data_IF_979296867755
#
_entry.id   IF_979296867755
#
_cell.length_a   1.000
_cell.length_b   1.000
_cell.length_c   1.000
_cell.angle_alpha   90.00
_cell.angle_beta   90.00
_cell.angle_gamma   90.00
#
_symmetry.space_group_name_H-M   'P 1'
#
loop_
_entity.id
_entity.type
_entity.pdbx_description
1 polymer ?
#
# COMPACT_ATOMS: atom_id res chain seq x y z
N UNK A 1 -40.30 5.48 -3.68
CA UNK A 1 -39.84 4.96 -2.86
C UNK A 1 -38.54 5.94 -2.36
N UNK A 2 -38.51 6.39 -1.20
CA UNK A 2 -37.68 7.23 -0.85
C UNK A 2 -36.09 6.81 -1.20
N UNK A 3 -35.07 7.23 -2.12
CA UNK A 3 -33.73 6.53 -2.33
C UNK A 3 -33.43 6.84 -0.79
N UNK A 4 -32.40 5.52 -0.36
CA UNK A 4 -32.00 5.46 0.96
C UNK A 4 -30.47 5.57 0.26
N UNK A 5 -30.07 6.99 1.02
CA UNK A 5 -28.19 7.06 1.58
C UNK A 5 -28.18 6.39 2.14
N UNK A 6 -27.14 5.64 1.97
CA UNK A 6 -26.40 4.23 3.07
C UNK A 6 -25.34 5.03 3.25
N UNK A 7 -24.87 6.21 2.94
CA UNK A 7 -23.29 6.91 2.58
C UNK A 7 -22.83 6.32 4.22
N UNK A 8 -23.41 6.97 5.15
CA UNK A 8 -22.88 6.98 6.51
C UNK A 8 -22.94 5.58 7.00
N UNK A 9 -23.87 4.95 6.83
CA UNK A 9 -23.57 3.50 6.99
C UNK A 9 -22.52 2.93 6.27
N UNK A 10 -22.13 3.42 5.23
CA UNK A 10 -20.60 2.30 4.66
C UNK A 10 -19.81 2.82 4.83
N UNK A 11 -19.19 4.62 5.44
CA UNK A 11 -18.77 5.17 5.60
C UNK A 11 -18.28 4.18 7.49
N UNK A 12 -19.24 4.20 8.15
CA UNK A 12 -18.54 3.66 9.48
C UNK A 12 -18.61 2.09 9.75
N UNK A 13 -18.87 1.59 8.82
CA UNK A 13 -18.86 -0.22 8.52
C UNK A 13 -16.91 -0.43 8.35
N UNK A 14 -16.74 0.67 7.06
CA UNK A 14 -15.23 0.23 6.36
C UNK A 14 -14.29 0.66 7.79
N UNK A 15 -13.65 -0.76 7.49
CA UNK A 15 -11.96 -0.56 8.53
C UNK A 15 -12.50 -1.49 9.90
N UNK A 16 -14.26 -1.63 10.61
CA UNK A 16 -14.75 -2.51 11.11
C UNK A 16 -14.61 -4.06 11.18
N UNK A 17 -14.80 -4.21 12.26
CA UNK A 17 -14.59 -6.06 11.83
C UNK A 17 -16.25 -6.70 11.05
N UNK A 18 -16.09 -7.91 10.89
CA UNK A 18 -17.24 -7.86 10.07
C UNK A 18 -18.52 -8.35 10.91
N UNK A 19 -18.41 -8.53 12.47
CA UNK A 19 -18.90 -8.65 13.33
C UNK A 19 -19.12 -7.61 14.29
N UNK A 20 -18.97 -6.36 14.22
CA UNK A 20 -18.83 -4.84 14.57
C UNK A 20 -20.65 -4.99 14.51
N UNK A 21 -21.35 -4.12 15.44
CA UNK A 21 -22.29 -3.88 14.93
C UNK A 21 -22.90 -2.67 13.59
N UNK A 22 -21.93 -1.68 13.37
CA UNK A 22 -22.24 -1.12 12.02
C UNK A 22 -21.80 -1.85 10.96
N UNK A 23 -21.10 -3.08 10.69
CA UNK A 23 -21.02 -3.94 9.99
C UNK A 23 -22.65 -4.66 9.36
N UNK A 24 -23.04 -5.02 10.70
CA UNK A 24 -23.90 -5.48 10.96
C UNK A 24 -25.36 -4.97 10.29
N UNK A 25 -25.57 -3.79 10.77
CA UNK A 25 -26.61 -2.57 10.11
C UNK A 25 -26.28 -1.99 9.05
N UNK A 26 -25.00 -2.05 8.78
CA UNK A 26 -24.42 -1.61 6.67
C UNK A 26 -25.76 -2.81 5.99
N UNK A 27 -25.08 -4.08 6.39
CA UNK A 27 -25.55 -5.61 5.63
C UNK A 27 -27.24 -5.43 5.76
N UNK A 28 -27.69 -5.44 7.08
CA UNK A 28 -29.32 -4.88 7.22
C UNK A 28 -29.71 -3.70 6.36
N UNK A 29 -29.65 -2.94 6.21
CA UNK A 29 -29.60 -1.89 5.54
C UNK A 29 -29.66 -2.06 3.83
N UNK A 30 -28.93 -3.00 3.79
CA UNK A 30 -28.53 -3.40 2.20
C UNK A 30 -30.01 -4.40 1.64
N UNK A 31 -29.97 -5.26 2.88
CA UNK A 31 -31.56 -6.02 2.61
C UNK A 31 -30.43 -7.46 2.51
N UNK A 32 -28.97 -7.68 2.68
CA UNK A 32 -28.47 -8.95 2.48
C UNK A 32 -27.78 -9.59 3.71
N UNK A 33 -27.23 -10.80 3.61
CA UNK A 33 -27.09 -11.62 4.56
C UNK A 33 -25.68 -10.87 4.94
N UNK A 34 -25.39 -10.96 6.51
CA UNK A 34 -23.94 -11.00 7.00
C UNK A 34 -23.12 -10.97 6.58
N UNK A 35 -21.81 -10.52 6.14
CA UNK A 35 -20.38 -10.52 5.99
C UNK A 35 -20.20 -12.28 6.25
N UNK A 36 -19.26 -12.83 5.76
CA UNK A 36 -18.95 -14.49 6.26
C UNK A 36 -17.38 -13.83 6.22
N UNK A 37 -16.44 -15.18 7.50
CA UNK A 37 -15.27 -14.68 7.19
C UNK A 37 -14.36 -15.26 6.13
N UNK A 38 -13.72 -14.40 6.04
CA UNK A 38 -12.40 -14.32 4.75
C UNK A 38 -11.37 -15.46 5.22
N UNK A 39 -10.67 -15.59 4.14
CA UNK A 39 -8.93 -16.20 4.76
C UNK A 39 -8.50 -14.61 4.11
N UNK A 40 -6.75 -15.45 4.21
CA UNK A 40 -6.18 -14.07 3.49
C UNK A 40 -5.58 -14.47 2.20
N UNK A 41 -6.27 -15.66 1.37
CA UNK A 41 -5.78 -15.74 -0.31
C UNK A 41 -7.66 -15.12 -0.88
N UNK A 42 -8.28 -14.63 0.38
CA UNK A 42 -9.86 -14.83 -0.40
C UNK A 42 -9.92 -13.21 -0.15
N UNK A 43 -11.39 -12.49 -0.92
CA UNK A 43 -12.47 -11.24 0.02
C UNK A 43 -13.42 -12.29 0.12
N UNK A 44 -14.72 -11.93 1.03
CA UNK A 44 -15.95 -11.69 1.10
C UNK A 44 -16.16 -10.79 0.44
N UNK A 45 -17.57 -11.07 -0.42
CA UNK A 45 -18.36 -10.22 -0.86
C UNK A 45 -20.01 -9.67 -0.17
N UNK A 46 -20.82 -8.40 -0.32
CA UNK A 46 -21.67 -8.91 0.20
C UNK A 46 -22.85 -7.66 -0.60
N UNK A 47 -23.81 -7.74 -1.83
CA UNK A 47 -24.00 -6.44 -2.61
C UNK A 47 -25.50 -6.54 -2.83
N UNK A 48 -26.11 -5.14 -3.25
CA UNK A 48 -27.56 -5.01 -3.58
C UNK A 48 -27.11 -4.18 -4.86
N UNK A 49 -26.98 -5.09 -6.32
CA UNK A 49 -27.37 -4.21 -7.53
C UNK A 49 -28.32 -3.48 -7.70
N UNK A 50 -29.61 -3.47 -7.38
CA UNK A 50 -30.65 -2.49 -6.96
C UNK A 50 -30.16 -0.94 -6.68
N UNK A 51 -29.13 -1.25 -5.53
CA UNK A 51 -29.02 -0.21 -4.86
C UNK A 51 -27.19 0.52 -5.36
N UNK A 52 -26.60 -0.49 -5.71
CA UNK A 52 -25.66 0.10 -6.57
C UNK A 52 -24.64 0.02 -5.92
N UNK A 53 -24.31 -0.81 -4.85
CA UNK A 53 -23.34 -1.23 -3.87
C UNK A 53 -23.02 -2.97 -4.00
N UNK A 54 -21.71 -2.94 -3.82
CA UNK A 54 -21.18 -3.65 -3.05
C UNK A 54 -20.41 -3.60 -2.29
N UNK A 55 -19.94 -4.29 -1.28
CA UNK A 55 -18.92 -4.40 -0.21
C UNK A 55 -18.22 -5.47 0.11
N UNK A 56 -16.61 -5.56 0.41
CA UNK A 56 -16.05 -6.46 0.41
C UNK A 56 -15.34 -6.34 2.06
N UNK A 57 -15.12 -7.86 2.38
CA UNK A 57 -14.42 -8.08 3.60
C UNK A 57 -13.05 -9.15 3.20
N UNK A 58 -12.02 -8.63 3.93
CA UNK A 58 -10.77 -9.46 4.02
C UNK A 58 -10.11 -10.08 5.01
N UNK A 59 -9.49 -10.73 5.50
CA UNK A 59 -8.44 -11.11 6.43
C UNK A 59 -6.90 -10.45 6.47
N UNK A 60 -6.80 -9.48 5.46
CA UNK A 60 -5.65 -9.08 5.36
C UNK A 60 -6.14 -7.47 4.42
N UNK A 61 -5.65 -6.31 5.32
CA UNK A 61 -5.56 -5.10 5.02
C UNK A 61 -3.93 -5.00 5.12
N UNK A 62 -3.77 -4.65 3.82
CA UNK A 62 -2.65 -3.96 4.02
C UNK A 62 -1.82 -2.32 4.38
N UNK A 63 -2.06 -2.65 5.70
CA UNK A 63 -1.91 -0.98 6.88
C UNK A 63 -1.56 -1.66 8.15
N UNK A 64 -0.91 -1.03 8.87
CA UNK A 64 -0.42 -1.32 9.86
C UNK A 64 -0.85 -1.67 11.48
N UNK A 65 -2.32 -1.01 11.05
CA UNK A 65 -3.33 -0.98 12.24
C UNK A 65 -3.85 -2.43 12.07
N UNK A 66 -4.01 -2.77 11.13
CA UNK A 66 -4.25 -4.34 10.81
C UNK A 66 -3.80 -5.43 10.59
N UNK A 67 -2.20 -5.10 10.50
CA UNK A 67 -1.05 -6.21 10.63
C UNK A 67 -1.04 -6.39 12.07
N UNK A 68 -0.41 -8.13 12.47
CA UNK A 68 -0.77 -8.98 11.53
C UNK A 68 -1.78 -9.25 11.33
N UNK A 69 -2.43 -10.36 10.45
CA UNK A 69 -3.58 -10.73 10.21
C UNK A 69 -3.70 -11.86 11.68
N UNK A 70 -4.90 -12.07 12.18
CA UNK A 70 -5.25 -12.51 13.44
C UNK A 70 -6.37 -13.85 13.04
N UNK A 71 -6.45 -14.62 13.90
CA UNK A 71 -7.43 -15.91 14.49
C UNK A 71 -8.27 -15.32 15.45
N UNK A 72 -9.36 -16.02 15.21
CA UNK A 72 -10.16 -16.26 16.98
C UNK A 72 -10.47 -17.40 16.59
N UNK A 73 -9.81 -18.37 17.24
CA UNK A 73 -9.91 -19.98 17.02
C UNK A 73 -9.63 -20.53 15.87
N UNK A 74 -10.67 -21.09 15.27
CA UNK A 74 -10.13 -21.36 13.60
C UNK A 74 -10.52 -20.69 12.46
N UNK A 75 -10.82 -19.49 13.08
CA UNK A 75 -11.15 -18.56 12.08
C UNK A 75 -10.72 -17.75 12.08
N UNK A 76 -10.26 -16.94 10.59
CA UNK A 76 -9.36 -15.63 10.48
C UNK A 76 -10.35 -14.67 10.69
N UNK A 77 -9.95 -13.32 11.60
CA UNK A 77 -10.81 -11.87 11.96
C UNK A 77 -10.69 -11.36 10.41
N UNK A 78 -11.89 -10.80 10.48
CA UNK A 78 -12.00 -10.43 8.60
C UNK A 78 -12.76 -8.46 9.34
N UNK A 79 -12.46 -7.76 8.10
CA UNK A 79 -12.28 -6.75 8.36
C UNK A 79 -13.45 -5.98 6.79
N UNK A 80 -14.30 -5.15 7.11
CA UNK A 80 -15.11 -4.33 5.91
C UNK A 80 -13.75 -3.35 5.24
N UNK A 81 -13.47 -3.89 4.13
CA UNK A 81 -12.04 -3.37 3.70
C UNK A 81 -12.57 -2.06 2.58
N UNK A 82 -13.66 -2.51 1.56
CA UNK A 82 -13.78 -1.83 0.51
C UNK A 82 -15.28 -2.15 0.06
N UNK A 83 -15.66 -0.79 -0.71
CA UNK A 83 -16.66 -1.15 -1.48
C UNK A 83 -16.84 -0.40 -3.06
N UNK A 84 -17.59 -0.93 -4.04
CA UNK A 84 -18.13 -0.50 -4.93
C UNK A 84 -19.07 0.19 -5.07
N UNK A 85 -19.28 1.35 -5.41
CA UNK A 85 -20.16 2.75 -5.85
C UNK A 85 -20.40 2.58 -7.11
N UNK A 86 -21.73 1.75 -7.25
CA UNK A 86 -22.08 2.09 -9.04
C UNK A 86 -23.30 3.71 -9.48
N UNK A 87 -23.18 3.74 -10.53
CA UNK A 87 -23.73 4.90 -10.67
C UNK A 87 -25.31 4.37 -10.37
N UNK A 88 -26.17 3.69 -10.42
CA UNK A 88 -27.33 3.67 -9.90
C UNK A 88 -27.58 4.07 -8.65
N UNK A 89 -26.35 4.19 -7.74
CA UNK A 89 -26.43 4.81 -5.95
C UNK A 89 -27.07 5.91 -6.32
N UNK A 90 -28.06 6.10 -4.99
CA UNK A 90 -28.45 7.26 -5.07
C UNK A 90 -27.99 8.17 -3.52
N UNK A 91 -27.32 7.39 -2.96
CA UNK A 91 -26.70 8.16 -1.79
C UNK A 91 -25.89 9.18 -2.14
N UNK A 92 -25.30 10.33 -1.08
CA UNK A 92 -24.27 10.96 -1.12
C UNK A 92 -22.71 10.40 -1.55
N UNK A 93 -22.19 10.64 -2.80
CA UNK A 93 -21.16 10.81 -3.12
C UNK A 93 -19.58 11.52 -2.40
N UNK A 94 -18.37 11.59 -2.75
CA UNK A 94 -16.92 11.95 -2.25
C UNK A 94 -17.41 13.32 -2.69
N UNK A 95 -16.52 15.13 -2.05
CA UNK A 95 -16.98 15.75 -2.54
C UNK A 95 -16.37 15.96 -3.86
N UNK A 96 -16.66 16.67 -5.01
CA UNK A 96 -16.39 17.48 -6.13
C UNK A 96 -16.74 16.11 -6.79
N UNK A 97 -17.04 14.84 -6.85
CA UNK A 97 -17.04 13.82 -7.98
C UNK A 97 -19.11 13.97 -8.22
N UNK A 98 -19.14 13.20 -9.17
CA UNK A 98 -20.52 13.30 -10.23
C UNK A 98 -20.55 12.02 -11.32
N UNK A 99 -21.17 11.29 -11.07
CA UNK A 99 -21.36 10.15 -12.29
C UNK A 99 -21.17 11.13 -13.69
N UNK A 100 -21.91 12.11 -14.17
CA UNK A 100 -21.83 12.69 -15.33
C UNK A 100 -20.32 13.33 -15.76
N UNK A 101 -19.58 13.46 -15.02
CA UNK A 101 -18.55 13.98 -15.39
C UNK A 101 -17.28 13.08 -15.89
N UNK A 102 -16.83 14.02 -17.42
CA UNK A 102 -15.73 13.04 -18.63
C UNK A 102 -14.69 12.92 -18.17
N UNK A 103 -13.65 12.24 -18.66
CA UNK A 103 -12.22 12.48 -18.61
C UNK A 103 -11.37 13.60 -18.13
N UNK A 104 -12.15 14.59 -18.69
CA UNK A 104 -11.33 16.10 -19.01
C UNK A 104 -12.23 16.79 -17.81
N UNK A 105 -13.00 16.87 -17.34
CA UNK A 105 -13.50 16.93 -15.74
C UNK A 105 -13.00 16.50 -15.00
N UNK A 106 -12.96 15.41 -15.09
CA UNK A 106 -12.00 14.55 -13.60
C UNK A 106 -10.40 15.07 -13.81
N UNK A 107 -9.91 15.29 -14.60
CA UNK A 107 -8.32 15.22 -14.87
C UNK A 107 -7.92 17.29 -14.31
N UNK A 108 -9.22 17.68 -14.25
CA UNK A 108 -9.32 19.19 -14.13
C UNK A 108 -9.39 19.52 -12.76
N UNK A 109 -10.04 18.19 -12.41
CA UNK A 109 -10.09 18.09 -10.62
C UNK A 109 -9.05 17.13 -9.95
N UNK A 110 -8.64 15.44 -9.90
CA UNK A 110 -8.41 15.29 -9.40
C UNK A 110 -7.16 14.60 -10.14
N UNK A 111 -6.18 13.89 -9.45
CA UNK A 111 -5.08 13.51 -10.19
C UNK A 111 -5.28 11.88 -10.71
N UNK A 112 -5.40 11.92 -11.83
CA UNK A 112 -5.33 10.93 -12.79
C UNK A 112 -4.09 10.21 -12.23
N UNK A 113 -4.35 8.23 -12.04
CA UNK A 113 -3.07 7.69 -12.07
C UNK A 113 -3.42 6.35 -13.02
N UNK A 114 -2.29 5.70 -13.16
CA UNK A 114 -2.86 3.90 -14.21
C UNK A 114 -1.74 2.87 -12.80
N UNK A 115 -3.27 2.19 -12.68
CA UNK A 115 -3.09 1.65 -11.63
C UNK A 115 -3.14 -0.05 -11.89
N UNK A 116 -2.38 -1.21 -11.25
CA UNK A 116 -2.53 -2.28 -11.26
C UNK A 116 -2.05 -2.86 -12.98
N UNK A 117 -1.75 -4.69 -12.65
CA UNK A 117 -1.71 -5.20 -13.82
C UNK A 117 -2.67 -5.12 -15.58
N UNK A 118 -3.82 -4.59 -14.87
CA UNK A 118 -4.77 -4.55 -16.13
C UNK A 118 -4.91 -2.84 -16.47
N UNK A 119 -3.90 -2.17 -15.96
CA UNK A 119 -3.75 -0.71 -16.48
C UNK A 119 -5.10 0.67 -16.39
N UNK A 120 -5.53 -0.02 -15.51
CA UNK A 120 -7.01 0.94 -14.83
C UNK A 120 -6.76 2.26 -14.58
N UNK A 121 -7.42 3.42 -15.21
CA UNK A 121 -7.47 4.41 -15.06
C UNK A 121 -8.08 4.76 -13.90
N UNK A 122 -7.31 5.61 -13.09
CA UNK A 122 -7.93 5.88 -11.74
C UNK A 122 -7.64 7.34 -11.23
N UNK A 123 -8.88 8.07 -11.04
CA UNK A 123 -8.63 9.43 -10.33
C UNK A 123 -8.64 9.40 -8.42
N UNK A 124 -7.98 9.59 -8.54
CA UNK A 124 -8.03 9.78 -6.23
C UNK A 124 -8.50 10.94 -6.48
N UNK A 125 -9.71 10.80 -5.59
CA UNK A 125 -10.54 11.47 -5.29
C UNK A 125 -10.02 12.37 -3.94
N UNK A 126 -10.95 13.03 -3.59
CA UNK A 126 -10.81 13.76 -1.80
C UNK A 126 -11.33 12.56 -0.64
N UNK A 127 -10.81 12.20 0.35
CA UNK A 127 -10.54 11.26 1.33
C UNK A 127 -12.32 11.26 1.77
N UNK A 128 -13.01 10.70 2.17
CA UNK A 128 -14.03 10.67 2.69
C UNK A 128 -14.48 10.97 3.88
N UNK A 129 -13.43 10.27 4.65
CA UNK A 129 -13.14 10.76 5.87
C UNK A 129 -11.36 10.46 6.04
N UNK A 130 -10.91 10.95 7.53
CA UNK A 130 -9.92 9.77 7.83
C UNK A 130 -9.56 8.43 8.11
N UNK A 131 -8.37 8.10 7.38
CA UNK A 131 -8.18 6.33 7.28
C UNK A 131 -8.53 5.67 6.25
N UNK A 132 -10.07 6.44 4.90
CA UNK A 132 -10.49 6.39 4.13
C UNK A 132 -9.80 6.87 3.01
N UNK A 133 -9.64 6.41 1.64
CA UNK A 133 -9.60 6.69 0.02
C UNK A 133 -10.72 6.19 -0.41
N UNK A 134 -10.65 7.25 -2.00
CA UNK A 134 -11.78 7.38 -2.50
C UNK A 134 -11.19 7.25 -3.91
N UNK A 135 -11.78 6.47 -4.68
CA UNK A 135 -10.84 6.46 -6.37
C UNK A 135 -12.36 5.99 -7.20
N UNK A 136 -12.21 6.83 -8.49
CA UNK A 136 -13.19 6.96 -9.52
C UNK A 136 -12.31 6.10 -10.82
N UNK A 137 -12.80 4.88 -10.96
CA UNK A 137 -12.70 4.16 -12.61
C UNK A 137 -12.94 4.86 -14.06
N UNK A 138 -12.80 4.77 -14.54
CA UNK A 138 -13.33 5.05 -16.08
C UNK A 138 -13.23 3.66 -16.77
N UNK A 139 -14.86 3.76 -17.14
CA UNK A 139 -14.81 2.92 -18.50
C UNK A 139 -14.35 3.30 -19.61
N UNK A 140 -13.26 2.35 -20.09
CA UNK A 140 -12.67 2.59 -21.40
C UNK A 140 -13.13 3.18 -22.43
N UNK A 141 -14.61 2.77 -22.40
CA UNK A 141 -15.10 2.77 -23.81
C UNK A 141 -16.53 3.68 -23.58
N UNK A 142 -16.42 4.56 -22.77
CA UNK A 142 -17.41 5.80 -22.52
C UNK A 142 -17.16 6.88 -22.03
N UNK A 143 -15.46 6.98 -21.50
CA UNK A 143 -15.40 8.56 -20.54
C UNK A 143 -16.01 8.70 -19.87
N UNK A 144 -16.31 7.86 -19.31
CA UNK A 144 -17.44 8.00 -18.17
C UNK A 144 -16.95 7.23 -16.80
N UNK A 145 -17.16 7.58 -15.48
CA UNK A 145 -17.07 6.51 -14.46
C UNK A 145 -17.84 5.60 -14.57
N UNK A 146 -16.82 4.34 -13.93
CA UNK A 146 -17.64 2.87 -14.56
C UNK A 146 -17.81 2.47 -12.75
N UNK A 147 -17.13 3.07 -11.86
CA UNK A 147 -17.31 2.79 -10.41
C UNK A 147 -17.00 4.08 -9.44
N UNK A 148 -17.19 3.92 -8.26
CA UNK A 148 -16.30 4.20 -7.36
C UNK A 148 -15.91 3.38 -6.46
N UNK A 149 -14.36 3.51 -5.86
CA UNK A 149 -13.70 1.88 -4.87
C UNK A 149 -13.86 3.34 -3.75
N UNK A 150 -14.72 3.10 -2.70
CA UNK A 150 -14.03 3.49 -1.08
C UNK A 150 -13.69 2.27 -0.61
N UNK A 151 -12.20 2.70 0.09
CA UNK A 151 -12.10 1.83 0.80
C UNK A 151 -10.83 2.16 1.89
N UNK A 152 -10.33 1.29 3.03
CA UNK A 152 -9.70 1.99 4.63
C UNK A 152 -8.22 2.11 3.09
N UNK A 153 -7.93 3.14 3.87
CA UNK A 153 -6.49 3.40 3.61
C UNK A 153 -5.23 2.75 3.38
N UNK A 154 -4.64 2.24 2.23
CA UNK A 154 -3.47 1.29 2.79
C UNK A 154 -1.97 2.07 2.36
N UNK A 155 -1.34 1.19 3.47
CA UNK A 155 0.26 1.96 3.42
C UNK A 155 0.80 0.63 2.55
N UNK A 156 1.84 1.13 1.75
CA UNK A 156 3.09 0.38 1.20
C UNK A 156 4.05 0.02 1.76
N UNK A 157 4.33 -1.29 2.03
CA UNK A 157 5.33 -2.39 3.07
C UNK A 157 6.67 -2.20 2.67
N UNK A 158 7.67 -1.69 3.11
CA UNK A 158 8.86 -2.12 2.78
C UNK A 158 10.11 -3.38 2.92
N UNK A 159 9.21 -3.19 4.38
CA UNK A 159 9.47 -4.39 5.08
C UNK A 159 9.12 -4.75 6.01
N UNK A 160 8.88 -6.21 6.24
CA UNK A 160 7.66 -6.93 7.11
C UNK A 160 8.09 -8.28 7.18
N UNK A 161 8.39 -8.23 8.64
CA UNK A 161 8.83 -9.79 9.32
C UNK A 161 7.21 -10.02 9.96
N UNK A 162 6.50 -11.24 9.11
CA UNK A 162 5.49 -12.07 9.98
C UNK A 162 5.44 -12.84 11.19
N UNK A 163 4.38 -12.64 12.16
CA UNK A 163 4.87 -13.40 13.28
C UNK A 163 5.13 -14.99 13.06
N UNK A 164 5.90 -15.26 13.71
CA UNK A 164 6.17 -16.89 13.51
C UNK A 164 7.32 -17.18 12.25
N UNK A 165 8.05 -15.88 11.78
CA UNK A 165 8.40 -16.24 10.33
C UNK A 165 10.01 -16.34 11.11
N UNK A 166 11.10 -16.53 10.63
CA UNK A 166 12.65 -16.70 10.63
C UNK A 166 12.44 -15.35 10.13
N UNK A 167 13.20 -14.31 11.02
CA UNK A 167 13.77 -12.97 10.74
C UNK A 167 15.14 -13.46 9.84
N UNK A 168 15.75 -14.30 10.08
CA UNK A 168 17.14 -14.44 8.66
C UNK A 168 16.58 -14.20 7.11
N UNK A 169 15.50 -14.47 6.92
CA UNK A 169 14.75 -14.36 5.86
C UNK A 169 14.26 -12.64 5.60
N UNK A 170 14.61 -11.88 6.39
CA UNK A 170 14.41 -10.35 6.10
C UNK A 170 15.64 -9.95 6.68
N UNK A 171 17.05 -10.21 6.16
CA UNK A 171 18.46 -9.53 6.33
C UNK A 171 18.35 -8.34 5.37
N UNK A 172 18.23 -9.08 4.22
CA UNK A 172 18.43 -7.15 3.13
C UNK A 172 17.70 -6.45 3.32
N UNK A 173 16.23 -6.78 3.92
CA UNK A 173 15.40 -5.81 4.63
C UNK A 173 15.52 -4.97 5.75
N UNK A 174 16.20 -5.75 6.50
CA UNK A 174 17.05 -5.20 7.80
C UNK A 174 18.07 -4.42 7.13
N UNK A 175 18.77 -4.15 6.40
CA UNK A 175 19.98 -3.48 5.87
C UNK A 175 19.36 -2.44 4.87
N UNK A 176 18.24 -2.32 4.30
CA UNK A 176 17.71 -1.34 3.56
C UNK A 176 16.78 0.03 5.39
N UNK A 177 16.36 -1.22 6.22
CA UNK A 177 15.90 -0.22 6.66
C UNK A 177 17.07 0.61 8.03
N UNK A 178 18.30 -0.25 8.06
CA UNK A 178 19.36 0.51 9.00
C UNK A 178 19.80 1.55 7.83
N UNK A 179 19.95 1.60 6.23
CA UNK A 179 19.87 2.32 5.72
C UNK A 179 19.34 3.67 6.09
N UNK A 180 17.91 3.66 6.19
CA UNK A 180 16.90 4.63 6.08
C UNK A 180 17.35 5.03 7.35
N UNK A 181 17.50 4.96 8.40
CA UNK A 181 17.67 5.41 9.60
C UNK A 181 18.86 6.29 9.85
N UNK A 182 19.96 5.68 8.96
CA UNK A 182 21.71 6.26 8.97
C UNK A 182 20.85 7.45 8.24
N UNK A 183 20.70 7.37 6.88
CA UNK A 183 20.54 8.60 6.07
C UNK A 183 19.36 9.47 6.09
N UNK A 184 18.86 10.15 7.67
CA UNK A 184 17.34 10.41 7.51
C UNK A 184 16.47 10.71 6.81
N UNK A 185 15.99 9.40 6.37
CA UNK A 185 15.18 9.03 5.31
C UNK A 185 13.60 8.60 6.31
N UNK A 186 13.63 8.15 7.32
CA UNK A 186 13.14 7.98 8.38
C UNK A 186 12.38 9.13 8.96
N UNK A 187 10.90 9.29 9.11
CA UNK A 187 10.31 10.01 10.42
C UNK A 187 10.77 10.87 11.39
N UNK A 188 10.71 11.79 11.89
CA UNK A 188 10.99 12.39 13.33
C UNK A 188 10.70 11.56 14.11
N UNK A 189 10.70 10.79 15.56
CA UNK A 189 10.43 9.94 16.44
C UNK A 189 10.36 8.80 15.72
N UNK A 190 10.62 8.67 14.81
CA UNK A 190 10.61 6.95 14.59
C UNK A 190 10.98 5.87 15.10
N UNK A 191 12.51 6.42 15.42
CA UNK A 191 13.59 5.98 16.58
C UNK A 191 14.00 7.35 16.99
N UNK A 192 13.65 6.49 18.40
CA UNK A 192 14.52 7.40 19.44
C UNK A 192 16.02 7.58 19.48
N UNK A 193 16.53 8.55 20.18
CA UNK A 193 18.49 9.13 20.16
C UNK A 193 18.75 8.09 20.03
N UNK A 194 18.74 7.41 21.36
CA UNK A 194 19.36 5.58 21.75
C UNK A 194 19.53 4.66 21.12
N UNK A 195 18.62 4.19 20.41
CA UNK A 195 18.29 3.35 18.99
C UNK A 195 19.14 4.33 17.80
N UNK A 196 18.95 5.06 17.30
CA UNK A 196 20.00 5.74 16.48
C UNK A 196 21.62 5.77 16.79
N UNK A 197 22.01 5.86 18.00
CA UNK A 197 23.20 5.94 18.40
C UNK A 197 23.87 4.45 18.53
N UNK A 198 23.00 3.52 18.89
CA UNK A 198 23.14 2.48 18.84
C UNK A 198 23.67 1.16 18.04
N UNK A 199 23.02 2.15 16.45
CA UNK A 199 22.83 1.80 14.95
C UNK A 199 24.26 2.31 14.42
N UNK A 200 24.44 3.71 14.65
CA UNK A 200 25.69 4.76 14.47
C UNK A 200 26.72 3.78 14.95
N UNK A 201 27.20 3.17 16.58
CA UNK A 201 27.81 2.62 16.87
C UNK A 201 28.10 1.00 16.81
N UNK A 202 27.18 0.61 16.07
CA UNK A 202 27.20 -0.62 15.63
C UNK A 202 26.81 -1.43 16.40
N UNK A 203 26.15 -1.01 17.65
CA UNK A 203 25.95 -2.11 18.83
C UNK A 203 24.93 -2.90 18.76
N UNK A 204 24.17 -2.31 17.64
CA UNK A 204 22.68 -3.19 16.76
C UNK A 204 22.74 -4.07 15.50
N UNK A 205 22.57 -4.99 15.26
CA UNK A 205 22.68 -5.57 13.47
C UNK A 205 22.10 -4.87 13.31
N UNK A 206 21.69 -4.59 11.69
CA UNK A 206 20.84 -4.29 10.96
C UNK A 206 19.69 -4.89 10.88
N UNK A 207 19.28 -6.14 11.16
CA UNK A 207 18.64 -6.96 10.82
C UNK A 207 17.80 -6.67 12.55
N UNK A 208 18.74 -6.63 13.38
CA UNK A 208 18.36 -6.56 15.28
C UNK A 208 17.88 -5.00 14.85
N UNK A 209 17.93 -3.93 14.58
CA UNK A 209 17.03 -2.80 14.31
C UNK A 209 15.95 -2.63 13.66
N UNK A 210 15.27 -3.84 12.67
CA UNK A 210 14.15 -4.67 12.13
C UNK A 210 13.45 -5.08 13.08
N UNK A 211 13.84 -6.11 13.25
CA UNK A 211 13.32 -7.10 14.50
C UNK A 211 12.78 -6.47 15.73
N UNK A 212 14.46 -5.36 16.20
CA UNK A 212 13.61 -5.05 17.35
C UNK A 212 13.19 -3.24 17.41
N UNK A 213 13.93 -2.89 17.47
CA UNK A 213 12.82 -1.17 17.30
C UNK A 213 11.79 -0.61 16.63
N UNK A 214 12.15 -1.41 15.29
CA UNK A 214 11.30 -1.25 14.35
C UNK A 214 9.93 -2.47 15.00
N UNK A 215 9.78 -3.17 15.17
CA UNK A 215 8.82 -3.93 15.91
C UNK A 215 8.90 -4.68 14.48
N UNK A 216 9.46 -5.22 13.70
CA UNK A 216 9.22 -5.80 12.54
C UNK A 216 8.93 -5.19 11.18
N UNK A 217 8.71 -4.03 11.31
CA UNK A 217 8.00 -3.32 10.30
C UNK A 217 8.84 -2.00 9.80
N UNK A 218 8.66 -1.74 8.53
CA UNK A 218 9.22 -0.76 7.53
C UNK A 218 8.53 -0.45 6.59
N UNK A 219 7.50 0.81 6.69
CA UNK A 219 6.61 1.01 6.22
C UNK A 219 6.45 2.56 5.37
N UNK A 220 5.37 2.64 4.38
CA UNK A 220 5.40 4.20 3.89
C UNK A 220 5.32 5.53 5.28
N UNK A 221 4.58 5.20 6.27
CA UNK A 221 4.42 6.13 7.69
C UNK A 221 5.43 6.09 7.45
N UNK A 222 6.09 5.35 7.94
CA UNK A 222 7.67 5.47 8.44
C UNK A 222 8.59 6.31 8.12
N UNK A 223 8.75 6.71 6.40
CA UNK A 223 9.31 7.66 5.67
C UNK A 223 9.11 8.43 5.44
N UNK A 224 10.21 9.92 5.34
CA UNK A 224 9.66 11.50 5.41
C UNK A 224 8.83 11.51 3.96
N UNK A 225 8.07 12.05 4.37
CA UNK A 225 7.30 12.43 2.26
C UNK A 225 8.05 13.14 1.63
N UNK A 226 9.42 13.77 1.84
CA UNK A 226 10.37 13.76 0.28
C UNK A 226 10.96 12.26 -0.20
N UNK A 227 10.49 11.21 0.33
CA UNK A 227 11.84 10.18 -0.17
C UNK A 227 10.58 8.92 -0.18
N UNK A 228 8.95 9.49 0.06
CA UNK A 228 7.88 8.31 0.19
C UNK A 228 8.21 7.57 -1.40
N UNK A 229 7.76 7.89 -2.56
CA UNK A 229 7.98 7.87 -4.13
C UNK A 229 8.92 7.33 -4.72
N UNK A 230 10.02 7.56 -3.83
CA UNK A 230 11.79 6.88 -3.86
C UNK A 230 11.74 5.37 -3.35
N UNK A 231 11.58 5.00 -1.93
CA UNK A 231 11.27 4.30 -1.44
C UNK A 231 10.20 3.37 -2.17
N UNK A 232 8.58 3.67 -2.17
CA UNK A 232 8.06 2.79 -3.11
C UNK A 232 8.35 2.48 -4.47
N UNK A 233 8.88 2.79 -4.76
CA UNK A 233 9.46 2.19 -6.39
C UNK A 233 10.44 1.39 -6.14
N UNK A 234 11.57 1.79 -5.51
CA UNK A 234 12.79 0.97 -5.04
C UNK A 234 12.56 -0.39 -4.87
N UNK A 235 11.43 -0.35 -3.75
CA UNK A 235 11.08 -1.82 -2.82
C UNK A 235 10.19 -2.05 -3.35
N UNK A 236 9.45 -1.73 -4.02
CA UNK A 236 8.33 -2.49 -5.05
C UNK A 236 8.51 -2.68 -6.44
N UNK A 237 9.91 -2.69 -6.86
CA UNK A 237 10.30 -3.15 -7.76
C UNK A 237 9.65 -2.16 -9.72
N UNK A 238 9.45 -1.05 -8.85
CA UNK A 238 8.18 0.07 -9.78
C UNK A 238 9.19 0.58 -10.31
N UNK A 239 10.66 0.48 -10.69
CA UNK A 239 11.65 1.28 -11.04
C UNK A 239 11.86 0.88 -12.81
N UNK A 240 11.95 2.04 -13.10
CA UNK A 240 12.80 2.19 -14.94
C UNK A 240 13.95 2.70 -14.92
N UNK A 241 15.07 1.70 -15.10
CA UNK A 241 14.83 0.83 -15.81
C UNK A 241 14.55 -0.67 -14.01
N UNK A 242 13.98 -1.36 -14.33
CA UNK A 242 13.65 -2.75 -13.29
C UNK A 242 14.91 -3.00 -12.65
N UNK A 243 16.35 -3.07 -13.35
CA UNK A 243 17.05 -3.53 -12.65
C UNK A 243 17.79 -2.16 -11.55
N UNK A 244 17.23 -1.34 -11.63
CA UNK A 244 17.43 -0.40 -10.35
C UNK A 244 16.36 -0.29 -9.55
N UNK A 245 15.93 -1.74 -9.03
CA UNK A 245 15.71 -1.92 -7.35
C UNK A 245 16.33 -3.00 -6.17
N UNK A 246 15.54 -2.60 -5.36
CA UNK A 246 16.15 -3.60 -4.00
C UNK A 246 16.30 -4.66 -4.54
N UNK A 247 15.42 -5.50 -4.90
CA UNK A 247 15.56 -6.81 -5.28
C UNK A 247 17.24 -7.08 -6.23
N UNK A 248 17.17 -6.34 -7.26
CA UNK A 248 17.70 -6.57 -7.90
C UNK A 248 19.43 -6.53 -7.64
N UNK A 249 19.35 -5.19 -7.15
CA UNK A 249 20.47 -4.93 -6.31
C UNK A 249 21.22 -5.99 -5.00
N UNK A 250 20.33 -6.55 -4.55
CA UNK A 250 20.43 -7.26 -3.83
C UNK A 250 21.20 -9.10 -4.54
N UNK A 251 20.29 -9.34 -5.44
CA UNK A 251 20.78 -10.43 -6.52
C UNK A 251 22.40 -10.18 -6.92
N UNK A 252 22.50 -8.87 -7.19
CA UNK A 252 23.81 -8.49 -7.87
C UNK A 252 25.06 -8.35 -6.85
N UNK A 253 24.43 -8.65 -5.85
CA UNK A 253 25.66 -8.53 -4.32
C UNK A 253 25.69 -9.88 -3.67
N UNK A 254 24.60 -10.53 -3.64
CA UNK A 254 24.22 -11.88 -2.60
C UNK A 254 23.82 -12.80 -3.49
N UNK A 255 23.76 -12.64 -4.64
CA UNK A 255 22.95 -13.58 -5.33
C UNK A 255 21.68 -13.91 -5.87
N UNK A 256 21.37 -13.73 -4.41
CA UNK A 256 19.29 -14.22 -4.32
C UNK A 256 18.94 -13.24 -2.82
N UNK A 257 17.60 -12.64 -2.73
CA UNK A 257 17.58 -12.45 -1.25
C UNK A 257 16.99 -13.38 -0.52
N UNK A 258 17.40 -13.52 1.02
CA UNK A 258 17.46 -14.44 2.05
C UNK A 258 15.29 -15.48 1.84
N UNK A 259 14.74 -14.35 1.65
CA UNK A 259 13.07 -14.78 1.60
C UNK A 259 13.14 -16.16 0.22
N UNK A 260 13.75 -15.67 -0.92
CA UNK A 260 14.24 -16.81 -2.16
C UNK A 260 14.92 -18.01 -1.69
N UNK A 261 15.69 -18.03 -0.57
CA UNK A 261 16.40 -19.34 -0.90
C UNK A 261 15.68 -20.71 -0.23
N UNK A 262 16.37 -21.47 -0.85
CA UNK A 262 15.62 -23.11 -0.36
C UNK A 262 16.60 -23.15 0.83
N UNK A 263 15.90 -24.28 1.58
CA UNK A 263 16.54 -24.41 2.74
C UNK A 263 18.08 -25.41 2.65
N UNK A 264 19.25 -25.33 3.61
CA UNK A 264 20.46 -25.33 3.23
C UNK A 264 20.89 -24.70 1.88
N UNK A 265 20.34 -23.99 0.94
CA UNK A 265 21.26 -22.76 0.77
C UNK A 265 22.30 -21.55 1.46
N UNK A 266 23.50 -21.40 1.48
CA UNK A 266 24.44 -20.31 2.42
C UNK A 266 23.32 -18.76 2.30
N UNK A 267 22.99 -18.23 3.34
CA UNK A 267 21.96 -17.61 3.35
C UNK A 267 23.00 -16.35 3.55
N UNK A 268 22.74 -14.87 3.14
CA UNK A 268 23.50 -13.60 3.33
C UNK A 268 23.42 -13.31 4.70
N UNK A 269 24.69 -13.05 5.47
CA UNK A 269 24.43 -13.09 7.14
C UNK A 269 24.16 -11.81 7.39
N UNK A 270 23.16 -11.58 8.52
CA UNK A 270 22.92 -10.12 8.91
C UNK A 270 24.35 -9.96 10.07
N UNK A 271 25.43 -9.16 9.05
CA UNK A 271 26.47 -8.20 9.17
C UNK A 271 26.26 -7.24 8.83
N UNK A 272 27.61 -5.95 9.42
CA UNK A 272 27.94 -4.38 9.53
C UNK A 272 28.78 -4.88 7.48
N UNK A 273 29.74 -5.81 7.48
CA UNK A 273 30.10 -5.99 6.39
C UNK A 273 29.14 -5.81 5.32
N UNK A 274 28.67 -7.02 5.03
CA UNK A 274 27.71 -7.46 4.21
C UNK A 274 26.18 -6.04 4.18
N UNK A 275 26.54 -5.07 4.89
CA UNK A 275 25.53 -3.96 5.11
C UNK A 275 26.43 -3.31 4.50
N UNK A 276 27.48 -2.61 4.79
CA UNK A 276 28.78 -1.68 4.14
C UNK A 276 28.98 -2.00 2.74
N UNK A 277 28.81 -3.24 2.23
CA UNK A 277 28.65 -3.66 0.59
C UNK A 277 27.77 -3.01 0.04
N UNK A 278 26.47 -3.31 0.70
CA UNK A 278 24.96 -2.83 -0.15
C UNK A 278 24.50 -1.14 -0.17
N UNK A 279 24.97 -0.93 1.74
CA UNK A 279 24.55 0.82 1.87
C UNK A 279 24.71 1.80 0.44
N UNK A 280 26.46 1.70 -0.14
CA UNK A 280 26.53 2.37 -1.06
C UNK A 280 25.57 2.45 -1.90
N UNK A 281 25.34 1.20 -2.72
CA UNK A 281 24.12 0.95 -3.82
C UNK A 281 22.67 1.55 -3.57
N UNK A 282 22.43 2.06 -2.50
CA UNK A 282 20.77 2.49 -1.66
C UNK A 282 21.11 4.36 -2.07
N UNK A 283 22.58 4.67 -1.33
CA UNK A 283 23.01 5.90 -1.97
C UNK A 283 23.09 6.32 -3.13
N UNK A 284 23.54 5.62 -3.83
CA UNK A 284 23.93 5.66 -5.43
C UNK A 284 22.32 5.64 -5.66
N UNK A 285 21.20 4.85 -5.58
CA UNK A 285 20.11 4.79 -6.53
C UNK A 285 19.36 5.98 -5.79
N UNK A 286 19.82 6.95 -4.98
CA UNK A 286 18.26 7.59 -4.41
C UNK A 286 19.12 8.79 -5.11
N UNK A 287 20.57 8.97 -5.41
CA UNK A 287 21.24 10.11 -6.01
C UNK A 287 20.48 10.05 -7.44
N UNK A 288 21.02 8.91 -7.92
CA UNK A 288 20.36 8.61 -9.37
C UNK A 288 18.88 8.97 -9.36
N UNK A 289 18.04 9.02 -8.99
CA UNK A 289 16.76 9.02 -7.99
C UNK A 289 16.01 10.94 -8.60
N UNK A 290 17.60 11.71 -7.54
CA UNK A 290 17.12 13.12 -7.46
C UNK A 290 17.79 13.73 -8.62
N UNK A 291 18.51 12.86 -9.43
CA UNK A 291 19.13 13.48 -11.00
C UNK A 291 18.09 12.91 -11.78
N UNK A 292 17.17 12.46 -11.68
CA UNK A 292 15.91 11.82 -12.59
C UNK A 292 15.88 10.79 -13.72
N UNK A 293 17.63 10.10 -13.43
CA UNK A 293 18.18 9.02 -13.97
C UNK A 293 17.46 7.80 -13.73
N UNK A 294 16.85 7.42 -12.63
CA UNK A 294 15.49 6.56 -12.92
C UNK A 294 14.68 7.12 -12.31
N UNK A 295 13.47 6.47 -12.26
CA UNK A 295 12.08 6.94 -12.42
C UNK A 295 11.18 5.63 -11.90
N UNK A 296 9.54 5.84 -11.30
CA UNK A 296 8.87 5.49 -11.00
C UNK A 296 8.29 4.77 -12.22
N UNK A 297 7.79 3.85 -12.42
CA UNK A 297 7.08 2.84 -13.91
C UNK A 297 5.27 3.36 -13.38
N UNK A 298 5.32 3.63 -12.32
CA UNK A 298 3.28 3.91 -11.89
C UNK A 298 2.86 5.27 -11.58
N UNK A 299 4.30 6.27 -10.29
CA UNK A 299 3.64 7.21 -10.71
C UNK A 299 4.25 8.51 -11.57
N UNK A 300 4.34 7.90 -12.67
CA UNK A 300 3.84 9.05 -13.86
C UNK A 300 3.01 10.09 -13.57
N UNK A 301 3.66 11.33 -13.30
CA UNK A 301 2.72 12.47 -13.99
C UNK A 301 2.95 13.03 -15.37
N UNK A 302 2.02 13.01 -15.73
CA UNK A 302 1.64 13.12 -17.25
C UNK A 302 2.32 14.05 -17.97
N UNK A 303 3.14 14.54 -17.68
CA UNK A 303 3.96 15.89 -18.37
C UNK A 303 4.76 15.67 -19.37
N UNK A 304 5.51 14.10 -19.45
CA UNK A 304 6.38 14.01 -20.46
C UNK A 304 5.25 13.29 -21.59
N UNK A 305 4.22 13.95 -22.20
CA UNK A 305 3.60 13.50 -23.26
C UNK A 305 3.51 14.68 -23.90
N UNK A 306 4.01 15.91 -24.00
CA UNK A 306 3.30 17.13 -24.70
C UNK A 306 4.47 17.15 -25.65
N UNK A 307 5.86 16.60 -26.33
CA UNK A 307 7.17 17.02 -26.74
C UNK A 307 7.69 15.52 -27.83
N UNK A 308 6.40 14.82 -27.74
CA UNK A 308 6.45 13.67 -28.96
C UNK A 308 5.84 14.09 -30.37
N UNK A 309 5.37 15.44 -30.36
CA UNK A 309 4.68 15.80 -32.04
C UNK A 309 4.85 17.38 -32.08
N UNK A 310 6.23 17.58 -31.99
CA UNK A 310 6.58 18.83 -32.25
C UNK A 310 7.77 18.48 -33.31
N UNK A 311 7.93 18.57 -34.67
CA UNK A 311 8.92 18.09 -35.66
C UNK A 311 9.65 17.00 -36.05
#
# INVERSE_FOLDING_TARGET
>A
MTATDLTALLLDALGQRIDDPAAARLAQAMGVKPFKNATPGNSVHIGNRKLGLEVAATAQIVNRAYFPPRKDGRRWVSWVSHAFVYPNYRGSLPAGFDWSLDDAALRARFRRRVEGGLEEVRYALLPPREGLEAKATLDQDRDRPLHLLIRVAEESDYATIYPGGDPAHSVEDGFFAAWCALNDVLRAGRLDADALAALRERRTTPLGLLSGTLGGLLWQDDVRPRHASFCHAYAKRLMAPDAASALHDVRELFGDANYWRKAGEAMTEDSWENFDRIAPRYSQRLAQWQRGEIRSTVDRSQRDGADADRD
#
